data_IF_162612011649
#
_entry.id   IF_162612011649
#
_cell.length_a   1.000
_cell.length_b   1.000
_cell.length_c   1.000
_cell.angle_alpha   90.00
_cell.angle_beta   90.00
_cell.angle_gamma   90.00
#
_symmetry.space_group_name_H-M   'P 1'
#
loop_
_entity.id
_entity.type
_entity.pdbx_description
1 polymer ?
#
# COMPACT_ATOMS: atom_id res chain seq x y z
N UNK A 1 17.72 -4.67 21.18
CA UNK A 1 17.59 -5.31 19.89
C UNK A 1 19.74 -5.13 19.56
N UNK A 2 19.77 -3.43 19.12
CA UNK A 2 21.03 -2.92 18.33
C UNK A 2 21.77 -2.92 19.36
N UNK A 3 22.04 -2.49 20.69
CA UNK A 3 23.27 -3.07 21.24
C UNK A 3 23.28 -4.66 21.09
N UNK A 4 22.80 -5.72 21.73
CA UNK A 4 22.62 -7.18 21.36
C UNK A 4 23.67 -7.62 19.99
N UNK A 5 23.14 -6.60 18.98
CA UNK A 5 23.94 -7.02 18.05
C UNK A 5 24.62 -6.49 16.80
N UNK A 6 25.23 -5.52 17.72
CA UNK A 6 25.98 -4.21 17.33
C UNK A 6 27.02 -4.51 16.02
N UNK A 7 27.58 -5.67 16.61
CA UNK A 7 29.31 -6.15 15.88
C UNK A 7 27.92 -6.94 14.41
N UNK A 8 27.04 -7.92 14.96
CA UNK A 8 26.58 -8.26 13.45
C UNK A 8 25.99 -7.10 12.55
N UNK A 9 25.56 -6.39 12.98
CA UNK A 9 24.96 -5.01 12.16
C UNK A 9 26.16 -4.27 11.37
N UNK A 10 27.51 -4.15 12.03
CA UNK A 10 28.02 -3.44 11.54
C UNK A 10 29.18 -4.15 10.44
N UNK A 11 29.22 -5.85 11.05
CA UNK A 11 29.82 -6.34 9.87
C UNK A 11 28.76 -6.76 8.44
N UNK A 12 27.45 -6.20 8.61
CA UNK A 12 26.58 -6.96 7.39
C UNK A 12 26.17 -5.74 6.81
N UNK A 13 26.99 -4.79 7.01
CA UNK A 13 26.63 -3.10 6.80
C UNK A 13 25.19 -2.29 6.33
N UNK A 14 24.30 -3.05 7.00
CA UNK A 14 22.76 -3.05 6.84
C UNK A 14 22.14 -1.31 6.77
N UNK A 15 21.94 -1.38 6.35
CA UNK A 15 20.75 -0.23 5.70
C UNK A 15 19.91 0.18 6.37
N UNK A 16 19.26 1.65 6.98
CA UNK A 16 18.45 1.51 7.91
C UNK A 16 17.16 1.00 8.00
N UNK A 17 16.82 0.60 6.74
CA UNK A 17 15.22 0.04 6.36
C UNK A 17 15.41 -1.67 6.79
N UNK A 18 16.30 -1.97 6.46
CA UNK A 18 16.94 -3.71 7.08
C UNK A 18 16.80 -3.82 8.26
N UNK A 19 17.57 -2.41 9.37
CA UNK A 19 17.61 -2.48 10.75
C UNK A 19 16.34 -3.00 11.01
N UNK A 20 15.70 -1.42 11.00
CA UNK A 20 14.34 -1.64 11.34
C UNK A 20 13.36 -2.72 11.36
N UNK A 21 13.81 -2.72 9.80
CA UNK A 21 12.29 -4.60 10.00
C UNK A 21 13.00 -5.83 10.83
N UNK A 22 13.96 -5.59 10.94
CA UNK A 22 15.09 -6.78 11.83
C UNK A 22 14.11 -6.61 13.15
N UNK A 23 14.45 -5.47 13.38
CA UNK A 23 13.90 -4.54 14.74
C UNK A 23 12.34 -4.90 14.95
N UNK A 24 11.79 -4.88 14.15
CA UNK A 24 10.18 -4.99 13.87
C UNK A 24 10.00 -6.25 14.30
N UNK A 25 10.39 -7.59 13.68
CA UNK A 25 10.51 -8.64 13.76
C UNK A 25 10.72 -9.52 14.92
N UNK A 26 11.74 -8.77 15.66
CA UNK A 26 12.18 -9.00 16.70
C UNK A 26 11.27 -8.45 17.73
N UNK A 27 10.31 -7.55 17.68
CA UNK A 27 9.21 -6.83 18.70
C UNK A 27 8.12 -7.62 18.30
N UNK A 28 7.65 -7.66 17.43
CA UNK A 28 6.73 -8.75 17.10
C UNK A 28 6.66 -10.10 17.49
N UNK A 29 7.53 -10.74 17.54
CA UNK A 29 8.16 -12.03 18.21
C UNK A 29 7.77 -11.82 19.97
N UNK A 30 8.28 -10.95 20.32
CA UNK A 30 8.64 -10.78 21.78
C UNK A 30 6.92 -10.35 22.50
N UNK A 31 6.18 -9.27 21.33
CA UNK A 31 4.75 -9.49 21.81
C UNK A 31 3.72 -10.79 21.00
N UNK A 32 4.34 -11.26 20.68
CA UNK A 32 3.86 -12.82 20.13
C UNK A 32 2.50 -12.12 19.67
N UNK A 33 2.43 -11.36 18.82
CA UNK A 33 1.19 -10.58 18.12
C UNK A 33 0.62 -11.87 16.87
N UNK A 34 -0.39 -11.88 16.78
CA UNK A 34 -1.37 -12.60 16.03
C UNK A 34 -1.45 -12.51 14.74
N UNK A 35 -0.97 -11.28 14.37
CA UNK A 35 -1.30 -10.69 12.91
C UNK A 35 0.03 -9.67 12.43
N UNK A 36 0.09 -9.26 11.28
CA UNK A 36 0.96 -8.27 11.38
C UNK A 36 0.90 -8.03 9.57
N UNK A 37 0.90 -6.40 9.52
CA UNK A 37 0.64 -6.23 7.92
C UNK A 37 1.87 -5.61 7.97
N UNK A 38 2.92 -5.93 6.91
CA UNK A 38 3.62 -5.21 6.58
C UNK A 38 3.93 -4.72 4.90
N UNK A 39 4.21 -4.12 5.03
CA UNK A 39 4.19 -2.94 4.34
C UNK A 39 5.67 -3.18 3.11
N UNK A 40 5.97 -3.31 1.76
CA UNK A 40 7.03 -3.43 1.53
C UNK A 40 7.64 -2.21 1.25
N UNK A 41 8.73 -1.64 1.23
CA UNK A 41 9.69 -0.18 1.31
C UNK A 41 9.91 -0.33 -0.10
N UNK A 42 10.25 -0.62 -1.47
CA UNK A 42 10.42 -0.73 -2.51
C UNK A 42 10.50 -2.16 -3.62
N UNK A 43 9.70 -1.91 -4.37
CA UNK A 43 9.52 -2.98 -5.56
C UNK A 43 8.75 -3.90 -5.05
N UNK A 44 9.69 -5.20 -4.22
CA UNK A 44 9.06 -6.20 -4.20
C UNK A 44 10.32 -7.50 -3.69
N UNK A 45 10.68 -7.72 -5.37
CA UNK A 45 11.32 -9.00 -5.33
C UNK A 45 12.66 -8.88 -4.65
N UNK A 46 13.16 -8.04 -4.18
CA UNK A 46 14.57 -7.89 -3.51
C UNK A 46 14.31 -6.72 -2.32
N UNK A 47 13.11 -6.23 -2.04
CA UNK A 47 12.94 -5.73 -0.47
C UNK A 47 13.60 -6.68 0.64
N UNK A 48 13.69 -6.11 1.62
CA UNK A 48 14.19 -6.41 2.87
C UNK A 48 13.13 -7.44 3.50
N UNK A 49 11.45 -6.57 3.35
CA UNK A 49 10.44 -7.17 4.04
C UNK A 49 10.23 -8.71 3.16
N UNK A 50 10.89 -8.81 1.74
CA UNK A 50 10.01 -10.22 1.26
C UNK A 50 11.00 -11.51 1.69
N UNK A 51 11.63 -11.61 2.85
CA UNK A 51 12.22 -12.68 3.65
C UNK A 51 11.04 -13.30 4.56
N UNK A 52 10.13 -12.83 4.49
CA UNK A 52 8.54 -13.52 5.13
C UNK A 52 7.52 -14.40 4.11
N UNK A 53 7.38 -15.60 4.92
CA UNK A 53 6.16 -16.22 4.24
C UNK A 53 4.99 -15.36 4.60
N UNK A 54 3.73 -15.01 4.08
CA UNK A 54 2.56 -14.18 4.32
C UNK A 54 1.93 -14.91 4.09
N UNK A 55 0.61 -14.73 4.80
CA UNK A 55 -0.70 -15.97 4.47
C UNK A 55 -1.32 -15.26 3.30
N UNK A 56 -1.43 -13.86 2.99
CA UNK A 56 -1.75 -13.17 1.90
C UNK A 56 -0.87 -11.92 1.16
N UNK A 57 -0.10 -12.29 -0.03
CA UNK A 57 0.34 -11.18 -0.06
C UNK A 57 -0.68 -9.96 -1.25
N UNK A 58 -0.30 -8.60 -1.03
CA UNK A 58 -1.51 -8.30 -1.77
C UNK A 58 -0.82 -6.76 -2.63
N UNK A 59 -1.02 -6.64 -3.87
CA UNK A 59 -0.42 -6.07 -4.77
C UNK A 59 -1.74 -4.86 -5.21
N UNK A 60 -1.84 -3.85 -4.52
CA UNK A 60 -2.61 -2.68 -4.44
C UNK A 60 -2.72 -1.79 -5.71
N UNK A 61 -2.06 -1.58 -6.67
CA UNK A 61 -1.77 -1.26 -7.48
C UNK A 61 -0.36 -0.96 -8.24
N UNK A 62 -0.38 -0.46 -9.71
CA UNK A 62 0.76 0.02 -10.62
C UNK A 62 0.66 0.94 -11.03
N UNK A 63 1.89 1.88 -10.50
CA UNK A 63 2.21 2.78 -11.56
C UNK A 63 3.35 3.04 -11.26
N UNK A 64 3.48 4.18 -11.90
CA UNK A 64 5.41 4.95 -12.68
C UNK A 64 5.86 5.48 -11.30
N UNK A 65 6.43 4.85 -10.44
CA UNK A 65 7.35 5.50 -9.78
C UNK A 65 8.76 4.75 -9.32
N UNK A 66 9.84 5.51 -9.05
CA UNK A 66 11.25 4.93 -8.35
C UNK A 66 11.44 4.38 -10.26
N UNK A 67 11.17 4.70 -11.12
CA UNK A 67 11.54 4.05 -12.39
C UNK A 67 12.95 3.87 -12.63
N UNK A 68 13.74 5.07 -11.85
CA UNK A 68 15.44 4.47 -11.51
C UNK A 68 15.67 3.10 -11.19
N UNK A 69 14.81 2.68 -10.48
CA UNK A 69 15.54 1.21 -9.85
C UNK A 69 14.36 0.08 -10.38
N UNK A 70 13.07 0.43 -10.52
CA UNK A 70 12.17 -0.48 -10.69
C UNK A 70 11.80 -0.64 -12.37
N UNK A 71 12.47 0.36 -13.35
CA UNK A 71 12.43 -0.05 -14.22
C UNK A 71 11.47 1.26 -15.29
N UNK A 72 10.98 1.16 -16.51
CA UNK A 72 10.70 2.47 -16.77
C UNK A 72 8.81 2.59 -17.84
N UNK A 73 8.66 0.32 -17.42
CA UNK A 73 7.81 -0.15 -18.27
C UNK A 73 6.59 -0.38 -17.26
N UNK A 74 5.07 -0.74 -16.64
CA UNK A 74 4.24 -0.97 -15.90
C UNK A 74 4.81 -2.43 -15.92
N UNK A 75 4.93 -3.07 -16.89
CA UNK A 75 5.49 -4.53 -16.99
C UNK A 75 6.46 -4.46 -15.91
N UNK A 76 7.94 -3.88 -16.23
CA UNK A 76 9.06 -3.99 -15.24
C UNK A 76 8.70 -3.71 -13.71
N UNK A 77 7.93 -2.84 -13.34
CA UNK A 77 7.41 -2.89 -12.27
C UNK A 77 6.42 -3.45 -11.66
N UNK A 78 5.59 -4.42 -12.31
CA UNK A 78 4.36 -5.37 -11.63
C UNK A 78 5.75 -7.04 -11.57
N UNK A 79 6.30 -6.92 -12.34
CA UNK A 79 7.45 -7.80 -12.55
C UNK A 79 8.28 -7.98 -11.31
N UNK A 80 8.76 -6.88 -10.72
CA UNK A 80 9.32 -6.56 -8.88
C UNK A 80 8.33 -6.78 -8.10
N UNK A 81 7.45 -6.00 -8.19
CA UNK A 81 6.72 -6.26 -6.99
C UNK A 81 5.81 -8.01 -6.89
N UNK A 82 5.09 -8.34 -7.94
CA UNK A 82 5.19 -10.04 -8.08
C UNK A 82 5.84 -10.57 -7.56
N UNK A 83 7.12 -10.38 -7.17
CA UNK A 83 8.13 -10.94 -6.54
C UNK A 83 8.02 -11.52 -4.90
N UNK A 84 7.01 -10.77 -4.44
CA UNK A 84 6.30 -10.77 -2.74
C UNK A 84 5.50 -12.17 -3.32
N UNK A 85 4.81 -12.60 -4.26
CA UNK A 85 3.83 -13.70 -4.29
C UNK A 85 4.76 -14.86 -4.35
N UNK A 86 4.15 -15.64 -3.19
CA UNK A 86 4.75 -16.86 -2.28
C UNK A 86 4.20 -18.25 -2.96
N UNK A 87 5.06 -19.05 -2.89
CA UNK A 87 4.72 -20.34 -3.26
C UNK A 87 2.79 -21.02 -2.13
N UNK A 88 2.31 -21.54 -2.85
CA UNK A 88 1.07 -22.48 -2.10
C UNK A 88 0.27 -21.30 -1.39
N UNK A 89 0.47 -20.02 -1.41
CA UNK A 89 -0.08 -18.85 -0.71
C UNK A 89 -1.53 -18.09 -1.37
N UNK A 90 -2.08 -17.18 -1.43
CA UNK A 90 -3.28 -16.38 -1.77
C UNK A 90 -2.36 -14.96 -2.13
N UNK A 91 -2.65 -14.39 -3.18
CA UNK A 91 -2.28 -12.97 -3.86
C UNK A 91 -3.39 -12.48 -3.93
N UNK A 92 -3.58 -11.17 -3.94
CA UNK A 92 -4.93 -10.48 -3.97
C UNK A 92 -3.98 -9.03 -4.78
N UNK A 93 -5.04 -8.69 -6.22
CA UNK A 93 -4.59 -7.32 -6.58
C UNK A 93 -5.85 -6.83 -6.87
N UNK A 94 -5.18 -5.58 -6.03
CA UNK A 94 -6.21 -4.35 -5.91
C UNK A 94 -7.03 -3.56 -6.70
N UNK A 95 -6.36 -3.49 -8.09
CA UNK A 95 -7.07 -2.62 -9.61
C UNK A 95 -6.10 -3.51 -10.81
N UNK A 96 -6.96 -3.91 -11.92
CA UNK A 96 -6.93 -4.85 -12.43
C UNK A 96 -6.07 -3.56 -13.81
N UNK A 97 -4.94 -4.27 -14.48
CA UNK A 97 -4.56 -3.74 -15.67
C UNK A 97 -4.17 -4.57 -16.63
N UNK A 98 -4.54 -4.29 -18.15
CA UNK A 98 -4.42 -5.28 -19.05
C UNK A 98 -2.75 -5.25 -19.12
N UNK A 99 -2.01 -4.72 -19.09
CA UNK A 99 -0.45 -4.63 -19.60
C UNK A 99 0.12 -5.35 -18.14
N UNK A 100 -0.01 -5.83 -17.03
CA UNK A 100 0.20 -6.20 -15.67
C UNK A 100 -0.47 -7.42 -15.34
N UNK A 101 -1.49 -7.41 -15.87
CA UNK A 101 -2.76 -8.67 -15.41
C UNK A 101 -1.97 -10.00 -15.36
N UNK A 102 -1.46 -10.13 -16.94
CA UNK A 102 -0.35 -11.78 -17.31
C UNK A 102 0.47 -11.90 -16.43
N UNK A 103 1.10 -10.77 -15.53
CA UNK A 103 2.42 -11.27 -15.14
C UNK A 103 2.18 -11.41 -13.76
N UNK A 104 0.87 -10.97 -13.53
CA UNK A 104 0.53 -11.90 -12.11
C UNK A 104 -0.04 -13.20 -11.88
N UNK A 105 -0.65 -13.69 -13.18
CA UNK A 105 -1.41 -14.53 -13.52
C UNK A 105 -0.25 -15.89 -13.54
N UNK A 106 0.89 -15.27 -14.27
CA UNK A 106 1.91 -16.44 -14.81
C UNK A 106 2.92 -16.58 -13.37
N UNK A 107 2.58 -15.05 -12.58
CA UNK A 107 3.48 -15.63 -11.05
C UNK A 107 2.88 -16.33 -10.28
N UNK A 108 1.21 -16.06 -10.08
CA UNK A 108 0.80 -17.28 -9.30
C UNK A 108 0.98 -18.29 -9.74
N UNK A 109 0.36 -19.12 -11.01
CA UNK A 109 0.42 -20.02 -11.63
C UNK A 109 1.99 -21.03 -11.25
N UNK A 110 3.33 -20.55 -11.14
CA UNK A 110 4.50 -20.43 -11.26
C UNK A 110 4.50 -20.86 -9.58
N UNK A 111 3.64 -20.73 -9.02
CA UNK A 111 3.69 -20.66 -7.42
C UNK A 111 2.91 -21.24 -6.72
N UNK A 112 2.09 -22.14 -7.71
CA UNK A 112 0.85 -22.90 -7.31
C UNK A 112 -0.31 -21.88 -6.72
N UNK A 113 -0.34 -20.91 -6.85
CA UNK A 113 -1.07 -19.84 -5.36
C UNK A 113 -1.91 -19.24 -6.22
N UNK A 114 -2.69 -19.17 -5.65
CA UNK A 114 -4.56 -19.03 -5.83
C UNK A 114 -4.66 -17.32 -6.08
N UNK A 115 -5.39 -16.54 -7.13
CA UNK A 115 -4.79 -15.30 -7.25
C UNK A 115 -6.62 -14.60 -7.49
N UNK A 116 -6.52 -12.90 -7.06
CA UNK A 116 -8.11 -12.89 -6.70
C UNK A 116 -7.78 -11.84 -7.20
N UNK A 117 -8.71 -10.83 -8.02
CA UNK A 117 -8.59 -9.41 -8.37
C UNK A 117 -9.73 -8.76 -7.81
N UNK A 118 -9.29 -7.71 -7.28
CA UNK A 118 -11.32 -7.28 -6.44
C UNK A 118 -11.76 -6.91 -7.50
N UNK A 119 -13.03 -6.68 -7.06
CA UNK A 119 -14.25 -6.54 -7.79
C UNK A 119 -14.23 -5.06 -7.46
N UNK A 120 -14.96 -4.21 -8.28
CA UNK A 120 -15.47 -2.63 -7.64
C UNK A 120 -16.73 -2.48 -7.46
N UNK A 121 -17.17 -4.33 -7.22
CA UNK A 121 -18.86 -4.01 -6.53
C UNK A 121 -19.08 -4.08 -5.00
N UNK A 122 -17.92 -4.07 -4.08
CA UNK A 122 -18.27 -4.45 -2.87
C UNK A 122 -18.89 -2.85 -2.26
N UNK A 123 -19.96 -3.66 -1.83
CA UNK A 123 -21.02 -2.88 -1.05
C UNK A 123 -20.79 -0.96 -0.58
N UNK A 124 -21.84 -0.87 -1.51
CA UNK A 124 -22.25 0.70 -1.55
C UNK A 124 -22.58 1.53 -0.29
N UNK A 125 -22.13 0.87 1.21
CA UNK A 125 -22.52 1.38 2.52
C UNK A 125 -21.14 2.07 2.89
N UNK A 126 -19.87 1.69 2.42
CA UNK A 126 -18.56 2.80 2.82
C UNK A 126 -18.33 3.60 1.89
N UNK A 127 -19.32 3.63 0.74
CA UNK A 127 -18.44 4.64 -0.36
C UNK A 127 -17.85 5.98 0.12
N UNK A 128 -17.07 6.73 -0.11
CA UNK A 128 -16.40 7.58 -0.16
C UNK A 128 -16.51 8.45 -1.46
N UNK A 129 -16.52 10.01 -1.73
CA UNK A 129 -16.69 10.57 -2.79
C UNK A 129 -14.96 10.34 -3.32
N UNK A 130 -14.14 9.74 -2.82
CA UNK A 130 -12.20 9.45 -3.49
C UNK A 130 -12.22 8.43 -3.91
N UNK A 131 -12.01 7.93 -4.63
CA UNK A 131 -12.26 6.75 -5.56
C UNK A 131 -11.04 5.74 -5.01
N UNK A 132 -9.60 6.58 -5.34
CA UNK A 132 -8.58 5.53 -4.45
C UNK A 132 -8.76 5.53 -2.78
N UNK A 133 -9.20 5.92 -1.87
CA UNK A 133 -9.90 5.34 -0.99
C UNK A 133 -11.11 4.11 -1.30
N UNK A 134 -11.81 4.02 -2.05
CA UNK A 134 -12.44 3.15 -2.04
C UNK A 134 -12.21 1.65 -2.50
N UNK A 135 -11.21 2.03 -3.99
CA UNK A 135 -10.10 0.86 -4.39
C UNK A 135 -9.54 0.09 -3.27
N UNK A 136 -8.81 1.11 -1.81
CA UNK A 136 -7.81 -0.06 -0.82
C UNK A 136 -9.19 -0.25 -0.10
N UNK A 137 -10.78 0.54 0.33
CA UNK A 137 -11.32 0.00 0.76
C UNK A 137 -11.80 -1.57 0.68
N UNK A 138 -12.23 -1.73 -0.90
CA UNK A 138 -12.46 -2.84 -1.62
C UNK A 138 -11.34 -3.86 -1.25
N UNK A 139 -10.16 -3.63 -1.46
CA UNK A 139 -8.75 -4.43 -1.54
C UNK A 139 -8.81 -4.86 0.05
N UNK A 140 -8.97 -4.33 1.27
CA UNK A 140 -9.38 -4.58 2.28
C UNK A 140 -10.26 -5.34 2.54
N UNK A 141 -11.33 -5.07 2.30
CA UNK A 141 -12.72 -6.61 2.25
C UNK A 141 -11.93 -7.54 2.00
N UNK A 142 -11.55 -7.58 0.76
CA UNK A 142 -11.05 -9.04 -0.29
C UNK A 142 -10.14 -9.70 0.79
N UNK A 143 -9.34 -9.05 1.17
CA UNK A 143 -8.27 -9.47 1.83
C UNK A 143 -8.58 -10.34 3.77
N UNK A 144 -9.75 -9.73 3.88
CA UNK A 144 -10.48 -9.72 5.04
C UNK A 144 -10.85 -11.38 5.48
N UNK A 145 -11.82 -10.84 4.35
CA UNK A 145 -12.97 -12.29 3.15
C UNK A 145 -11.94 -13.69 2.88
N UNK A 146 -10.89 -13.26 2.95
CA UNK A 146 -9.50 -14.76 2.01
C UNK A 146 -9.26 -14.69 3.75
N UNK A 147 -8.93 -14.79 4.39
CA UNK A 147 -8.77 -14.68 5.73
C UNK A 147 -9.09 -15.76 6.27
N UNK A 148 -10.72 -16.02 6.30
CA UNK A 148 -11.47 -16.46 6.61
C UNK A 148 -11.84 -17.11 8.11
N UNK A 149 -11.33 -16.03 8.81
CA UNK A 149 -11.29 -15.83 10.29
C UNK A 149 -12.50 -16.18 10.99
N UNK A 150 -12.93 -16.92 12.01
CA UNK A 150 -13.94 -17.40 12.47
C UNK A 150 -15.09 -16.71 12.97
N UNK A 151 -14.08 -15.22 13.82
CA UNK A 151 -14.05 -14.16 14.50
C UNK A 151 -14.53 -12.75 13.64
N UNK A 152 -14.22 -12.85 12.03
CA UNK A 152 -14.58 -11.31 11.19
C UNK A 152 -15.78 -11.82 10.30
N UNK A 153 -16.85 -10.93 10.81
CA UNK A 153 -18.04 -10.94 10.12
C UNK A 153 -17.89 -9.65 9.45
N UNK A 154 -18.64 -9.41 8.46
CA UNK A 154 -18.58 -8.03 7.32
C UNK A 154 -19.04 -6.90 8.57
N UNK A 155 -19.71 -6.86 9.48
CA UNK A 155 -20.24 -6.04 10.10
C UNK A 155 -19.12 -5.19 11.02
N UNK A 156 -18.15 -6.36 11.39
CA UNK A 156 -16.87 -6.37 12.05
C UNK A 156 -15.79 -5.55 10.93
N UNK A 157 -15.73 -5.97 9.96
CA UNK A 157 -14.44 -4.78 8.93
C UNK A 157 -15.04 -3.65 8.22
N UNK A 158 -16.13 -3.62 8.60
CA UNK A 158 -16.94 -2.24 8.12
C UNK A 158 -16.56 -1.16 8.73
N UNK A 159 -16.61 -1.64 10.51
CA UNK A 159 -16.40 -1.03 11.50
C UNK A 159 -15.01 -1.14 11.79
N UNK A 160 -14.32 -1.56 11.22
CA UNK A 160 -12.81 -1.34 11.17
C UNK A 160 -12.47 -0.36 10.11
N UNK A 161 -13.28 -0.07 8.91
CA UNK A 161 -12.52 0.68 8.06
C UNK A 161 -13.45 2.09 8.17
N UNK A 162 -14.52 2.34 8.65
CA UNK A 162 -14.95 3.57 9.57
C UNK A 162 -14.23 4.04 10.74
N UNK A 163 -13.32 3.79 11.22
CA UNK A 163 -12.71 3.77 12.13
C UNK A 163 -10.58 4.03 12.15
N UNK A 164 -10.91 3.69 11.13
CA UNK A 164 -8.95 3.74 10.53
C UNK A 164 -8.37 4.68 11.69
N UNK A 165 -8.68 5.47 11.53
CA UNK A 165 -7.87 7.11 12.24
C UNK A 165 -7.65 6.73 13.17
N UNK A 166 -9.26 6.16 13.90
CA UNK A 166 -8.91 5.70 16.01
C UNK A 166 -8.36 4.72 16.10
N UNK A 167 -8.42 4.00 15.32
CA UNK A 167 -7.32 2.30 15.30
C UNK A 167 -6.29 2.38 15.32
N UNK A 168 -5.80 3.34 14.48
CA UNK A 168 -4.30 2.99 14.03
C UNK A 168 -3.59 4.46 14.14
N UNK A 169 -3.91 5.80 14.41
CA UNK A 169 -4.14 6.38 14.13
C UNK A 169 -3.20 7.62 12.72
N UNK A 170 -3.39 6.58 11.65
CA UNK A 170 -3.08 6.88 10.62
C UNK A 170 -3.72 7.78 9.70
N UNK A 171 -2.52 9.10 8.91
CA UNK A 171 -3.29 9.76 8.27
C UNK A 171 -2.29 10.18 7.34
N UNK A 172 -2.69 11.01 6.27
CA UNK A 172 -2.06 11.11 5.04
C UNK A 172 -2.48 10.67 3.89
N UNK A 173 -3.93 10.33 3.73
CA UNK A 173 -4.76 10.01 2.27
C UNK A 173 -6.09 10.84 2.99
N UNK A 174 -6.30 11.80 2.42
CA UNK A 174 -7.56 12.66 2.46
C UNK A 174 -7.97 12.94 3.47
N UNK A 175 -6.87 13.17 4.33
CA UNK A 175 -7.48 13.19 5.99
C UNK A 175 -7.76 14.70 6.36
N UNK A 176 -8.91 15.12 6.41
CA UNK A 176 -9.40 16.20 6.96
C UNK A 176 -8.57 16.40 8.64
N UNK A 177 -7.88 17.56 8.49
CA UNK A 177 -6.83 18.05 9.84
C UNK A 177 -8.17 19.14 10.57
N UNK A 178 -8.96 20.17 9.33
CA UNK A 178 -9.78 20.54 9.93
C UNK A 178 -10.65 21.13 9.15
N UNK A 179 -12.10 21.73 9.69
CA UNK A 179 -13.13 21.67 8.86
C UNK A 179 -13.58 22.92 8.92
N UNK A 180 -13.33 24.03 9.31
CA UNK A 180 -13.06 25.55 9.28
C UNK A 180 -12.08 26.81 9.31
N UNK A 181 -10.98 26.75 8.55
CA UNK A 181 -11.23 26.54 7.28
C UNK A 181 -11.07 25.01 6.74
N UNK A 182 -11.29 24.92 5.78
CA UNK A 182 -11.05 23.13 5.75
C UNK A 182 -9.75 22.75 5.20
N UNK A 183 -9.02 22.26 5.89
CA UNK A 183 -7.56 21.79 6.05
C UNK A 183 -7.10 20.50 5.42
N UNK A 184 -6.95 20.09 4.68
CA UNK A 184 -6.81 18.53 3.71
C UNK A 184 -5.58 18.19 3.84
N UNK A 185 -4.76 17.05 4.22
CA UNK A 185 -3.86 16.49 4.48
C UNK A 185 -3.65 15.36 3.22
N UNK A 186 -2.79 15.34 2.32
CA UNK A 186 -2.51 13.91 1.73
C UNK A 186 -1.06 13.67 1.00
N UNK A 187 -0.76 12.59 1.53
CA UNK A 187 0.74 12.57 1.10
C UNK A 187 0.71 11.69 -0.56
N UNK A 188 0.33 11.79 -1.27
CA UNK A 188 0.68 11.96 -2.67
C UNK A 188 2.09 12.40 -3.53
N UNK A 189 2.80 11.71 -3.72
CA UNK A 189 4.20 11.98 -4.10
C UNK A 189 4.49 11.60 -5.52
N UNK A 190 3.82 11.18 -6.12
CA UNK A 190 3.61 10.10 -7.77
C UNK A 190 2.86 11.37 -8.94
N UNK A 191 3.03 10.32 -9.86
CA UNK A 191 2.20 11.36 -10.57
C UNK A 191 0.55 10.82 -10.35
N UNK A 192 0.39 9.23 -10.27
CA UNK A 192 -1.00 8.92 -10.08
C UNK A 192 -1.64 9.47 -9.34
N UNK A 193 -1.17 9.71 -7.72
CA UNK A 193 -1.24 10.37 -6.88
C UNK A 193 -1.61 11.88 -6.78
N UNK A 194 -0.38 12.50 -7.69
CA UNK A 194 -1.27 13.86 -7.83
C UNK A 194 -2.49 13.98 -8.82
N UNK A 195 -2.80 13.07 -9.65
CA UNK A 195 -3.82 13.13 -10.61
C UNK A 195 -5.12 12.45 -9.82
N UNK A 196 -4.91 11.70 -8.97
CA UNK A 196 -6.27 11.57 -7.85
C UNK A 196 -6.49 12.74 -7.22
N UNK A 197 -5.71 13.47 -6.53
CA UNK A 197 -5.94 14.77 -5.69
C UNK A 197 -6.02 15.73 -6.38
N UNK A 198 -5.99 15.94 -7.73
CA UNK A 198 -6.20 16.58 -8.51
C UNK A 198 -7.66 16.74 -9.31
N UNK A 199 -7.69 15.37 -9.35
CA UNK A 199 -9.61 14.82 -9.90
C UNK A 199 -10.79 14.80 -8.78
N UNK A 200 -9.89 15.25 -7.38
CA UNK A 200 -10.71 15.22 -6.52
C UNK A 200 -11.17 16.24 -6.22
N UNK A 201 -10.06 17.48 -6.17
CA UNK A 201 -9.87 18.70 -5.76
C UNK A 201 -11.11 19.07 -7.01
N UNK A 202 -10.95 18.93 -8.02
CA UNK A 202 -12.14 19.40 -9.21
C UNK A 202 -13.41 19.15 -9.18
N UNK A 203 -14.09 18.38 -7.89
CA UNK A 203 -14.81 17.73 -7.84
C UNK A 203 -15.86 18.55 -6.72
N UNK A 204 -14.95 19.79 -6.03
CA UNK A 204 -15.50 20.04 -4.61
C UNK A 204 -15.89 21.40 -4.91
N UNK A 205 -16.70 21.76 -4.18
CA UNK A 205 -16.57 23.47 -4.46
C UNK A 205 -15.90 24.37 -3.35
N UNK A 206 -15.13 24.98 -3.72
CA UNK A 206 -14.72 26.19 -3.01
C UNK A 206 -14.03 27.53 -3.95
N UNK A 207 -14.44 28.70 -2.58
CA UNK A 207 -13.92 29.89 -3.45
C UNK A 207 -12.58 30.33 -3.62
N UNK A 208 -11.56 30.25 -3.12
CA UNK A 208 -10.18 30.01 -2.64
C UNK A 208 -9.38 28.58 -2.25
N UNK A 209 -8.48 28.46 -3.54
CA UNK A 209 -7.66 27.01 -2.90
C UNK A 209 -6.34 27.78 -2.77
N UNK A 210 -5.86 26.89 -1.31
CA UNK A 210 -4.05 26.91 -0.90
C UNK A 210 -3.22 25.89 -1.08
N UNK A 211 -2.37 25.92 -1.89
CA UNK A 211 -2.17 24.45 -1.80
C UNK A 211 -0.61 24.38 -1.16
N UNK A 212 -0.48 23.61 -0.36
CA UNK A 212 1.26 23.53 -0.11
C UNK A 212 1.86 22.05 0.01
N UNK A 213 2.92 22.42 -0.79
CA UNK A 213 3.32 20.96 -1.60
C UNK A 213 4.87 21.15 -0.97
N UNK A 214 5.28 19.92 -0.51
CA UNK A 214 6.45 19.61 -0.22
C UNK A 214 7.31 18.44 -1.31
N UNK A 215 8.41 18.29 -1.14
CA UNK A 215 8.97 17.41 -2.29
C UNK A 215 10.61 17.16 -1.51
N UNK A 216 10.54 15.63 -1.18
CA UNK A 216 11.93 15.50 -1.62
C UNK A 216 12.90 15.64 -2.64
N UNK A 217 14.27 15.65 -2.72
CA UNK A 217 15.06 16.18 -3.70
C UNK A 217 14.95 15.07 -4.75
N UNK A 218 15.35 15.58 -6.21
CA UNK A 218 15.46 15.05 -7.11
C UNK A 218 13.82 14.97 -7.83
N UNK A 219 12.92 14.72 -7.41
CA UNK A 219 11.18 14.68 -8.01
C UNK A 219 10.93 15.58 -9.07
N UNK A 220 10.68 15.63 -10.40
CA UNK A 220 9.95 16.01 -11.46
C UNK A 220 8.79 17.24 -11.29
N UNK A 221 9.18 18.43 -10.39
CA UNK A 221 8.04 18.73 -9.53
C UNK A 221 7.24 19.93 -10.52
N UNK A 222 7.63 20.09 -12.21
CA UNK A 222 6.93 20.87 -12.90
C UNK A 222 5.68 19.50 -13.66
N UNK A 223 6.32 18.04 -13.68
CA UNK A 223 5.07 17.95 -14.06
C UNK A 223 4.63 17.42 -13.00
N UNK A 224 4.61 17.02 -11.79
CA UNK A 224 3.83 16.69 -11.15
C UNK A 224 2.30 17.99 -10.89
N UNK A 225 2.82 18.94 -10.91
CA UNK A 225 2.07 20.74 -10.42
C UNK A 225 1.22 20.54 -11.94
N UNK A 226 1.33 20.05 -13.20
CA UNK A 226 0.85 20.24 -14.31
C UNK A 226 -0.97 19.29 -13.80
N UNK A 227 -1.08 18.76 -13.46
CA UNK A 227 -2.43 18.45 -13.35
C UNK A 227 -3.00 19.23 -12.39
#
# INVERSE_FOLDING_TARGET
FIKKNKKLIKRLGLSFFELSFGLCLDYFNKKKIDYAVIEVGLGGRLDATNIINPLISVITNISFDHTDILGNSLKMIAKEKAGIIKKNSIVIIGERDVETDEIFINKARQHSSSIIFVSDNYSQTIYSDIDYLNKNKNTAIEVCNSLNLKNINLNSILNGIKNISINTHFFGRWTILNNDPKIIFDSAHNEAGFKSVADQLSKSFYNNIYILLSFVKGKKIKKLISY
#
